data_IF_753612745578
#
_entry.id   IF_753612745578
#
_cell.length_a   1.000
_cell.length_b   1.000
_cell.length_c   1.000
_cell.angle_alpha   90.00
_cell.angle_beta   90.00
_cell.angle_gamma   90.00
#
_symmetry.space_group_name_H-M   'P 1'
#
loop_
_entity.id
_entity.type
_entity.pdbx_description
1 polymer ?
#
# COMPACT_ATOMS: atom_id res chain seq x y z
N UNK A 1 20.03 -24.05 -4.62
CA UNK A 1 18.44 -23.43 -5.27
C UNK A 1 18.15 -22.48 -4.19
N UNK A 2 17.84 -21.61 -5.20
CA UNK A 2 16.54 -20.29 -3.69
C UNK A 2 15.40 -20.77 -3.98
N UNK A 3 14.39 -20.96 -2.81
CA UNK A 3 13.12 -20.93 -2.72
C UNK A 3 12.75 -20.06 -3.76
N UNK A 4 11.41 -20.80 -4.29
CA UNK A 4 10.59 -19.85 -5.26
C UNK A 4 10.21 -18.89 -4.54
N UNK A 5 10.34 -17.47 -5.15
CA UNK A 5 9.82 -16.11 -4.52
C UNK A 5 8.29 -17.00 -4.23
N UNK A 6 8.19 -16.08 -2.71
CA UNK A 6 6.77 -15.86 -2.78
C UNK A 6 6.12 -14.82 -2.98
N UNK A 7 5.20 -15.25 -4.03
CA UNK A 7 4.06 -13.65 -4.69
C UNK A 7 4.32 -12.86 -3.14
N UNK A 8 4.65 -11.60 -3.62
CA UNK A 8 4.58 -10.52 -2.95
C UNK A 8 2.88 -10.15 -2.26
N UNK A 9 2.60 -10.23 -1.41
CA UNK A 9 1.60 -9.74 -1.13
C UNK A 9 1.27 -8.46 -0.43
N UNK A 10 0.55 -7.79 -0.98
CA UNK A 10 0.15 -6.07 -0.61
C UNK A 10 -0.92 -6.44 -0.18
N UNK A 11 -1.39 -5.24 1.06
CA UNK A 11 -2.36 -5.05 1.73
C UNK A 11 -3.10 -3.43 0.97
N UNK A 12 -4.48 -3.90 0.69
CA UNK A 12 -5.19 -2.48 -0.28
C UNK A 12 -6.25 -2.19 0.63
N UNK A 13 -5.72 -0.89 1.46
CA UNK A 13 -6.34 0.11 2.26
C UNK A 13 -7.67 0.60 1.30
N UNK A 14 -8.62 1.03 2.50
CA UNK A 14 -10.13 1.56 1.90
C UNK A 14 -9.91 2.73 0.85
N UNK A 15 -9.10 3.10 1.07
CA UNK A 15 -8.66 4.57 0.12
C UNK A 15 -8.85 4.29 -1.04
N UNK A 16 -8.59 3.19 -1.57
CA UNK A 16 -8.55 2.54 -2.57
C UNK A 16 -9.97 1.74 -2.44
N UNK A 17 -10.80 1.85 -2.39
CA UNK A 17 -12.38 0.72 -2.20
C UNK A 17 -11.92 -0.47 -2.68
N UNK A 18 -12.55 -0.72 -2.49
CA UNK A 18 -13.11 -2.65 -2.07
C UNK A 18 -12.88 -3.14 -3.38
N UNK A 19 -13.62 -3.14 -4.64
CA UNK A 19 -13.53 -3.59 -5.99
C UNK A 19 -12.93 -3.35 -7.20
N UNK A 20 -13.42 -2.20 -7.60
CA UNK A 20 -12.33 -1.67 -9.04
C UNK A 20 -10.73 -1.29 -8.76
N UNK A 21 -10.09 -1.04 -7.91
CA UNK A 21 -8.53 -1.12 -8.26
C UNK A 21 -8.55 -2.67 -7.73
N UNK A 22 -8.75 -3.13 -6.91
CA UNK A 22 -8.19 -4.49 -6.33
C UNK A 22 -8.35 -5.54 -7.37
N UNK A 23 -9.49 -5.39 -8.36
CA UNK A 23 -10.07 -6.20 -9.24
C UNK A 23 -9.10 -5.94 -10.44
N UNK A 24 -8.68 -4.53 -10.93
CA UNK A 24 -7.60 -4.09 -11.79
C UNK A 24 -6.28 -4.84 -11.51
N UNK A 25 -5.89 -4.66 -10.36
CA UNK A 25 -4.69 -4.97 -9.53
C UNK A 25 -4.72 -6.74 -9.85
N UNK A 26 -5.36 -7.12 -9.34
CA UNK A 26 -5.36 -8.68 -9.20
C UNK A 26 -5.44 -8.99 -11.09
N UNK A 27 -6.28 -8.99 -11.88
CA UNK A 27 -5.92 -9.30 -13.33
C UNK A 27 -4.45 -9.19 -13.93
N UNK A 28 -3.98 -7.89 -13.23
CA UNK A 28 -2.40 -7.97 -13.95
C UNK A 28 -1.94 -8.64 -12.80
N UNK A 29 -1.91 -9.62 -11.90
CA UNK A 29 -1.11 -10.17 -11.54
C UNK A 29 -1.15 -10.43 -9.91
N UNK A 30 -1.93 -9.02 -9.55
CA UNK A 30 -0.96 -8.73 -8.20
C UNK A 30 -1.36 -9.92 -7.10
N UNK A 31 -0.79 -10.37 -6.22
CA UNK A 31 -1.54 -10.85 -4.90
C UNK A 31 -2.18 -9.91 -3.84
N UNK A 32 -2.81 -9.45 -3.41
CA UNK A 32 -2.89 -8.81 -2.51
C UNK A 32 -4.20 -9.03 -1.81
N UNK A 33 -4.48 -8.87 -0.69
CA UNK A 33 -5.74 -8.56 -0.11
C UNK A 33 -6.27 -7.58 0.48
N UNK A 34 -7.36 -6.87 0.56
CA UNK A 34 -8.35 -6.08 0.57
C UNK A 34 -8.81 -5.73 2.53
N UNK A 35 -8.74 -4.25 3.06
CA UNK A 35 -9.29 -3.99 3.85
C UNK A 35 -10.04 -5.29 4.53
N UNK A 36 -11.34 -4.89 3.62
CA UNK A 36 -12.60 -5.46 3.74
C UNK A 36 -12.29 -6.93 3.70
N UNK A 37 -11.77 -7.29 2.95
CA UNK A 37 -11.46 -9.32 3.06
C UNK A 37 -10.64 -9.78 4.41
N UNK A 38 -9.78 -8.78 4.23
CA UNK A 38 -8.94 -8.87 5.92
C UNK A 38 -10.11 -9.23 7.11
N UNK A 39 -10.71 -7.93 7.57
CA UNK A 39 -11.51 -7.48 8.33
C UNK A 39 -12.73 -7.91 8.50
N UNK A 40 -13.81 -8.24 7.24
CA UNK A 40 -15.01 -8.86 7.09
C UNK A 40 -16.00 -7.01 6.92
N UNK A 41 -16.98 -7.13 6.49
CA UNK A 41 -17.65 -6.07 6.38
C UNK A 41 -18.86 -6.25 7.30
N UNK A 42 -19.52 -5.61 8.22
CA UNK A 42 -19.01 -4.09 7.58
C UNK A 42 -17.77 -3.51 9.07
N UNK A 43 -17.18 -4.20 9.62
CA UNK A 43 -16.42 -4.23 10.21
C UNK A 43 -14.74 -3.69 9.94
N UNK A 44 -14.17 -3.40 8.87
CA UNK A 44 -12.95 -2.82 8.05
C UNK A 44 -13.96 -1.48 8.16
N UNK A 45 -14.44 -0.72 8.27
CA UNK A 45 -15.25 0.54 8.29
C UNK A 45 -14.73 0.97 9.77
N UNK A 46 -14.52 0.15 10.62
CA UNK A 46 -14.28 0.88 12.35
C UNK A 46 -12.98 0.57 12.54
N UNK A 47 -12.28 0.44 11.22
CA UNK A 47 -10.29 -0.41 11.75
C UNK A 47 -9.88 1.27 12.06
N UNK A 48 -9.20 0.93 12.85
CA UNK A 48 -8.38 2.70 12.85
C UNK A 48 -6.97 2.58 11.89
N UNK A 49 -6.28 3.57 11.62
CA UNK A 49 -5.53 3.76 10.46
C UNK A 49 -4.32 2.46 10.84
N UNK A 50 -4.24 2.84 12.59
CA UNK A 50 -2.89 2.67 13.40
C UNK A 50 -2.38 0.91 13.28
N UNK A 51 -3.92 0.22 13.32
CA UNK A 51 -4.12 -0.55 13.67
C UNK A 51 -4.04 -1.55 12.29
N UNK A 52 -4.44 -1.21 10.93
CA UNK A 52 -3.99 -2.06 10.22
C UNK A 52 -2.55 -1.74 9.50
N UNK A 53 -2.29 -0.97 9.56
CA UNK A 53 -0.37 -0.61 9.47
C UNK A 53 0.35 -1.49 10.44
N UNK A 54 0.32 -1.89 11.64
CA UNK A 54 0.59 -2.67 12.82
C UNK A 54 0.51 -4.33 11.83
N UNK A 55 -0.77 -4.64 11.56
CA UNK A 55 -1.56 -6.06 11.10
C UNK A 55 -0.31 -5.93 9.75
N UNK A 56 -0.51 -4.96 9.00
CA UNK A 56 0.12 -5.07 7.35
C UNK A 56 1.73 -5.09 7.89
N UNK A 57 2.73 -4.59 8.75
CA UNK A 57 3.94 -4.73 9.23
C UNK A 57 4.18 -6.16 9.83
N UNK A 58 3.30 -6.40 10.55
CA UNK A 58 3.22 -8.08 11.64
C UNK A 58 3.55 -9.07 10.42
N UNK A 59 2.25 -8.85 9.37
CA UNK A 59 2.27 -9.91 8.41
C UNK A 59 3.53 -10.09 7.24
N UNK A 60 3.73 -9.05 7.43
CA UNK A 60 5.04 -8.29 6.05
C UNK A 60 4.39 -8.06 5.16
N UNK A 61 3.25 -7.87 4.75
CA UNK A 61 2.58 -6.98 3.55
C UNK A 61 2.75 -5.46 3.59
N UNK A 62 3.35 -5.38 2.29
CA UNK A 62 3.51 -3.75 1.24
C UNK A 62 1.93 -3.31 1.39
N UNK A 63 1.95 -1.70 2.11
CA UNK A 63 0.73 -1.05 1.82
C UNK A 63 0.33 -0.36 0.67
N UNK A 64 -0.91 -0.65 0.22
CA UNK A 64 -0.98 0.57 -1.57
C UNK A 64 -2.39 1.36 -0.37
N UNK A 65 -2.16 2.48 -0.90
CA UNK A 65 -3.07 3.20 -0.56
C UNK A 65 -2.79 4.42 -1.00
N UNK A 66 -3.91 5.43 -0.71
CA UNK A 66 -4.06 6.71 -1.45
C UNK A 66 -4.30 7.82 0.18
N UNK A 67 -4.08 8.76 -0.09
CA UNK A 67 -4.17 9.89 0.59
C UNK A 67 -3.05 10.96 0.28
N UNK A 68 -4.04 12.10 0.14
CA UNK A 68 -3.29 13.34 -0.63
C UNK A 68 -2.52 14.59 0.42
N UNK A 69 -3.10 13.74 2.04
CA UNK A 69 -2.28 14.36 3.45
C UNK A 69 -1.23 13.81 4.19
N UNK A 70 -1.45 12.92 3.26
CA UNK A 70 0.21 11.86 3.86
C UNK A 70 0.86 12.20 5.16
N UNK A 71 1.73 13.70 4.19
CA UNK A 71 2.89 14.37 4.65
C UNK A 71 2.36 14.89 6.14
N UNK A 72 0.99 15.38 6.01
CA UNK A 72 0.54 16.12 7.26
C UNK A 72 -0.05 15.16 8.58
N UNK A 73 -0.10 13.97 8.33
CA UNK A 73 -0.51 12.54 9.24
C UNK A 73 -0.08 12.11 10.19
N UNK A 74 0.59 12.44 11.10
CA UNK A 74 1.61 12.62 12.21
C UNK A 74 1.19 10.96 12.78
N UNK A 75 -0.12 10.53 12.93
CA UNK A 75 -0.21 9.40 13.54
C UNK A 75 -0.06 8.39 12.80
N UNK A 76 -0.25 8.99 11.56
CA UNK A 76 -0.11 7.25 10.54
C UNK A 76 1.42 7.35 10.41
N UNK A 77 2.14 8.49 10.35
CA UNK A 77 3.67 8.42 10.29
C UNK A 77 4.29 7.45 11.00
N UNK A 78 3.21 7.96 12.27
CA UNK A 78 4.32 7.42 13.77
C UNK A 78 4.51 5.73 13.73
N UNK A 79 3.09 5.24 13.08
CA UNK A 79 2.83 4.04 13.14
C UNK A 79 3.24 3.35 12.10
N UNK A 80 3.58 3.77 11.28
CA UNK A 80 4.75 3.10 9.79
C UNK A 80 5.78 3.05 10.03
N UNK A 81 6.52 4.85 11.44
CA UNK A 81 7.67 4.34 12.10
C UNK A 81 7.94 3.35 12.99
N UNK A 82 7.13 3.32 13.90
CA UNK A 82 7.14 2.25 15.30
C UNK A 82 6.92 0.88 14.53
N UNK A 83 5.89 0.58 14.00
CA UNK A 83 5.80 -0.84 12.94
C UNK A 83 6.98 -1.47 12.39
N UNK A 84 7.75 -0.42 11.56
CA UNK A 84 8.42 -0.37 10.26
C UNK A 84 7.96 -0.77 9.33
N UNK A 85 6.52 -0.61 9.63
CA UNK A 85 5.66 -0.48 7.61
C UNK A 85 6.47 -0.17 6.19
N UNK A 86 5.87 -0.86 5.70
CA UNK A 86 6.86 -0.81 4.11
C UNK A 86 5.11 -0.04 3.36
N UNK A 87 5.32 1.16 2.73
CA UNK A 87 3.57 1.71 2.41
C UNK A 87 3.86 2.63 0.92
N UNK A 88 3.31 2.39 0.05
CA UNK A 88 3.15 2.98 -1.46
C UNK A 88 2.14 3.86 -1.18
N UNK A 89 2.05 4.97 -1.95
CA UNK A 89 0.65 5.71 -1.56
C UNK A 89 1.21 6.59 -3.29
N UNK A 90 -0.53 6.88 -3.43
CA UNK A 90 -0.74 7.75 -4.07
C UNK A 90 -1.70 8.80 -3.32
N UNK A 91 -0.74 10.30 -4.00
CA UNK A 91 -0.70 11.33 -3.37
C UNK A 91 -1.87 12.25 -3.69
N UNK A 92 -2.87 11.92 -4.56
CA UNK A 92 -3.58 12.57 -5.39
C UNK A 92 -4.91 12.22 -4.98
N UNK A 93 -6.16 12.59 -4.85
CA UNK A 93 -7.43 12.12 -4.86
C UNK A 93 -8.55 12.55 -5.44
N UNK A 94 -8.08 12.45 -6.91
CA UNK A 94 -9.47 12.99 -8.13
C UNK A 94 -8.49 12.13 -9.33
N UNK A 95 -7.77 10.95 -9.31
CA UNK A 95 -7.85 10.08 -9.76
C UNK A 95 -9.19 8.83 -10.57
N UNK A 96 -9.15 8.35 -11.72
CA UNK A 96 -10.54 7.37 -11.83
C UNK A 96 -9.71 5.91 -11.28
N UNK A 97 -10.56 4.85 -10.65
CA UNK A 97 -9.93 3.54 -10.66
C UNK A 97 -9.32 3.22 -11.47
N UNK A 98 -9.46 3.28 -12.70
CA UNK A 98 -8.08 2.78 -13.71
C UNK A 98 -7.02 3.40 -13.70
N UNK A 99 -7.08 4.69 -13.40
CA UNK A 99 -5.74 5.19 -13.31
C UNK A 99 -4.97 5.39 -12.31
N UNK A 100 -5.41 4.84 -10.91
CA UNK A 100 -5.22 4.38 -10.40
C UNK A 100 -4.17 3.00 -9.92
N UNK A 101 -4.98 2.13 -10.37
CA UNK A 101 -4.57 0.83 -11.13
C UNK A 101 -3.32 1.02 -11.91
N UNK A 102 -3.51 1.68 -13.10
CA UNK A 102 -2.95 1.64 -14.27
C UNK A 102 -1.37 2.42 -13.71
N UNK A 103 -1.31 3.33 -12.81
CA UNK A 103 0.07 4.30 -11.96
C UNK A 103 0.87 3.09 -11.14
N UNK A 104 -0.33 2.06 -10.16
CA UNK A 104 0.73 1.45 -9.87
C UNK A 104 1.34 -0.22 -10.56
N UNK A 105 0.39 -0.24 -11.45
CA UNK A 105 1.07 -1.28 -12.71
C UNK A 105 2.50 -0.65 -13.40
N UNK A 106 1.88 0.09 -13.80
CA UNK A 106 3.33 1.15 -14.79
C UNK A 106 4.89 1.00 -13.73
N UNK A 107 4.11 1.38 -12.44
CA UNK A 107 5.52 1.03 -11.46
C UNK A 107 5.80 0.19 -10.74
N UNK A 108 5.78 -1.14 -11.21
CA UNK A 108 5.12 -2.48 -10.85
C UNK A 108 6.94 -3.06 -10.23
N UNK A 109 7.65 -2.64 -11.37
CA UNK A 109 9.24 -3.12 -11.10
C UNK A 109 9.89 -2.26 -10.28
N UNK A 110 9.80 -1.29 -9.99
CA UNK A 110 9.89 -0.28 -8.54
C UNK A 110 9.67 -0.22 -7.69
N UNK A 111 7.98 -0.41 -7.40
CA UNK A 111 7.41 -1.33 -6.30
C UNK A 111 8.02 -2.41 -5.85
N UNK A 112 7.81 -3.36 -6.43
CA UNK A 112 8.29 -4.60 -6.03
C UNK A 112 9.86 -4.77 -5.48
N UNK A 113 10.64 -4.15 -6.20
CA UNK A 113 12.07 -3.98 -5.43
C UNK A 113 12.35 -3.11 -4.82
N UNK A 114 11.32 -2.04 -4.00
CA UNK A 114 11.24 -1.13 -3.22
C UNK A 114 10.61 -2.52 -1.69
N UNK A 115 9.14 -3.09 -2.26
CA UNK A 115 8.93 -4.08 -1.35
C UNK A 115 9.83 -4.89 -0.60
N UNK A 116 10.93 -5.36 -1.30
CA UNK A 116 12.09 -6.31 -0.88
C UNK A 116 12.91 -5.56 0.14
N UNK A 117 12.70 -4.00 0.43
CA UNK A 117 13.85 -3.66 1.20
C UNK A 117 12.87 -3.32 2.82
N UNK A 118 13.97 -2.97 3.82
CA UNK A 118 13.28 -2.90 5.03
C UNK A 118 12.68 -1.88 5.25
N UNK A 119 11.31 -1.86 6.20
CA UNK A 119 10.83 -0.71 6.12
C UNK A 119 11.70 0.20 7.78
N UNK A 120 10.94 1.25 7.57
CA UNK A 120 9.73 1.85 7.55
C UNK A 120 10.21 2.39 6.11
N UNK A 121 9.32 2.62 5.80
CA UNK A 121 9.49 3.68 4.57
C UNK A 121 7.77 4.37 4.29
N UNK A 122 7.39 5.17 3.64
CA UNK A 122 6.73 5.79 2.94
C UNK A 122 7.06 6.48 1.47
N UNK A 123 6.64 6.12 0.10
CA UNK A 123 7.01 6.19 -1.13
C UNK A 123 5.50 6.53 -1.83
N UNK A 124 5.79 7.92 -2.55
CA UNK A 124 4.86 8.05 -3.12
C UNK A 124 5.13 7.53 -4.35
N UNK A 125 3.59 7.34 -5.32
CA UNK A 125 3.75 6.50 -6.54
C UNK A 125 3.46 7.25 -7.52
N UNK A 126 4.40 8.09 -8.27
CA UNK A 126 4.36 9.22 -9.54
C UNK A 126 3.77 8.31 -10.63
N UNK A 127 3.42 9.24 -11.52
CA UNK A 127 3.42 8.81 -12.71
C UNK A 127 4.16 7.63 -13.25
N UNK A 128 5.81 7.55 -13.44
CA UNK A 128 6.40 7.19 -13.34
C UNK A 128 7.80 7.11 -12.77
N UNK A 129 7.67 7.09 -11.66
CA UNK A 129 8.13 6.79 -10.40
C UNK A 129 8.14 6.59 -9.16
N UNK A 130 9.12 6.33 -7.99
CA UNK A 130 8.82 6.48 -6.62
C UNK A 130 9.68 7.20 -5.80
N UNK A 131 8.72 8.51 -5.04
CA UNK A 131 9.52 9.26 -4.39
C UNK A 131 9.61 8.95 -2.42
N UNK A 132 10.74 8.65 -2.41
CA UNK A 132 10.89 8.59 -0.65
C UNK A 132 10.25 9.88 -0.10
N UNK A 133 9.21 9.75 0.91
CA UNK A 133 8.51 10.63 1.38
C UNK A 133 9.29 10.64 3.02
N UNK A 134 9.00 9.33 3.50
CA UNK A 134 9.28 9.15 4.84
C UNK A 134 9.96 7.86 4.53
N UNK A 135 11.77 7.90 5.26
CA UNK A 135 11.81 8.85 5.77
C UNK A 135 13.06 10.04 4.83
N UNK A 136 13.02 10.89 5.61
CA UNK A 136 13.29 12.26 4.49
C UNK A 136 14.75 11.91 4.49
N UNK A 137 15.41 12.18 3.02
CA UNK A 137 16.70 12.22 2.74
C UNK A 137 17.14 13.37 2.81
#
# INVERSE_FOLDING_TARGET
MSPPEQPRKFFVDRSLGRVAVPGLLRAAGRDLITLAEHYGVPEDEGVADACWIEESARRGWAVLMKDKRIRYRQAEIDAVVEHQARCFVITRGDLTSAEYAERLIANQVAVFAASDTPGPFIDAVHTDRLERLRPRR
#
